data_IF_595931601733
#
_entry.id   IF_595931601733
#
_cell.length_a   1.000
_cell.length_b   1.000
_cell.length_c   1.000
_cell.angle_alpha   90.00
_cell.angle_beta   90.00
_cell.angle_gamma   90.00
#
_symmetry.space_group_name_H-M   'P 1'
#
loop_
_entity.id
_entity.type
_entity.pdbx_description
1 polymer ?
#
# COMPACT_ATOMS: atom_id res chain seq x y z
N UNK A 1 19.29 -38.67 0.99
CA UNK A 1 20.31 -39.22 -0.28
C UNK A 1 19.32 -39.31 -1.07
N UNK A 2 19.43 -39.15 -2.43
CA UNK A 2 19.19 -40.26 -3.78
C UNK A 2 17.96 -40.09 -4.07
N UNK A 3 17.76 -39.76 -4.88
CA UNK A 3 16.69 -40.33 -6.57
C UNK A 3 15.05 -40.70 -6.22
N UNK A 4 14.45 -39.39 -6.74
CA UNK A 4 13.40 -39.59 -7.20
C UNK A 4 13.38 -38.42 -8.28
N UNK A 5 13.91 -39.05 -9.83
CA UNK A 5 13.95 -39.04 -11.00
C UNK A 5 13.97 -37.70 -11.69
N UNK A 6 14.69 -37.38 -12.58
CA UNK A 6 14.59 -36.33 -13.45
C UNK A 6 14.10 -36.81 -15.17
N UNK A 7 12.87 -37.56 -14.39
CA UNK A 7 12.28 -37.45 -15.92
C UNK A 7 10.99 -36.43 -16.56
N UNK A 8 10.36 -35.54 -14.97
CA UNK A 8 9.53 -34.61 -15.56
C UNK A 8 10.26 -33.12 -16.34
N UNK A 9 11.35 -33.00 -16.45
CA UNK A 9 11.81 -32.25 -17.19
C UNK A 9 11.76 -32.00 -18.37
N UNK A 10 11.50 -33.15 -19.08
CA UNK A 10 11.77 -33.57 -20.94
C UNK A 10 10.92 -32.70 -21.52
N UNK A 11 9.62 -32.55 -21.40
CA UNK A 11 8.47 -32.61 -22.10
C UNK A 11 8.07 -31.38 -22.48
N UNK A 12 8.61 -30.03 -22.12
CA UNK A 12 7.80 -28.87 -22.18
C UNK A 12 8.76 -28.30 -23.27
N UNK A 13 8.12 -28.25 -24.50
CA UNK A 13 8.42 -27.54 -25.46
C UNK A 13 9.29 -26.94 -26.00
N UNK A 14 10.28 -27.75 -26.36
CA UNK A 14 11.28 -27.11 -27.90
C UNK A 14 10.85 -25.67 -28.95
N UNK A 15 10.81 -24.67 -28.62
CA UNK A 15 10.98 -23.94 -29.17
C UNK A 15 10.15 -22.58 -28.89
N UNK A 16 10.75 -21.46 -28.78
CA UNK A 16 10.23 -20.39 -28.31
C UNK A 16 9.96 -19.66 -26.39
N UNK A 17 11.35 -20.16 -25.84
CA UNK A 17 11.30 -20.25 -24.36
C UNK A 17 11.98 -19.29 -23.49
N UNK A 18 12.78 -18.93 -24.11
CA UNK A 18 14.46 -18.75 -23.37
C UNK A 18 14.22 -17.22 -22.90
N UNK A 19 13.77 -16.13 -22.94
CA UNK A 19 13.08 -15.00 -22.28
C UNK A 19 12.23 -15.47 -21.59
N UNK A 20 11.00 -15.93 -21.14
CA UNK A 20 9.89 -16.39 -20.32
C UNK A 20 10.55 -16.90 -19.07
N UNK A 21 11.27 -17.69 -18.80
CA UNK A 21 12.09 -18.69 -18.21
C UNK A 21 13.13 -18.25 -17.28
N UNK A 22 13.30 -16.92 -17.60
CA UNK A 22 14.61 -16.45 -16.94
C UNK A 22 14.06 -15.56 -15.90
N UNK A 23 12.97 -14.07 -16.53
CA UNK A 23 12.55 -13.43 -15.18
C UNK A 23 12.24 -14.33 -14.32
N UNK A 24 10.84 -15.35 -14.81
CA UNK A 24 10.41 -16.12 -13.90
C UNK A 24 10.90 -16.62 -12.83
N UNK A 25 12.02 -17.46 -13.23
CA UNK A 25 13.03 -18.10 -12.05
C UNK A 25 14.13 -17.77 -11.29
N UNK A 26 14.25 -16.29 -11.66
CA UNK A 26 15.13 -14.69 -10.57
C UNK A 26 14.45 -14.20 -9.70
N UNK A 27 12.70 -14.19 -9.59
CA UNK A 27 11.76 -14.15 -9.17
C UNK A 27 11.91 -15.54 -8.11
N UNK A 28 11.99 -16.52 -8.59
CA UNK A 28 11.85 -17.48 -7.53
C UNK A 28 13.39 -17.77 -6.59
N UNK A 29 14.05 -17.27 -7.19
CA UNK A 29 15.39 -17.52 -5.64
C UNK A 29 16.28 -18.64 -6.82
N UNK A 30 16.33 -19.15 -8.04
CA UNK A 30 16.90 -19.84 -8.80
C UNK A 30 17.95 -19.81 -9.74
N UNK A 31 18.54 -18.84 -8.82
CA UNK A 31 19.91 -17.88 -9.75
C UNK A 31 21.21 -18.11 -10.14
N UNK A 32 21.47 -19.08 -9.51
CA UNK A 32 22.74 -20.02 -9.37
C UNK A 32 22.96 -20.75 -11.31
N UNK A 33 21.78 -20.93 -11.48
CA UNK A 33 21.55 -21.91 -13.12
C UNK A 33 22.05 -20.72 -14.36
N UNK A 34 21.68 -19.69 -14.22
CA UNK A 34 21.43 -18.90 -15.90
C UNK A 34 22.85 -17.89 -15.70
N UNK A 35 23.09 -17.19 -15.14
CA UNK A 35 24.47 -15.99 -14.95
C UNK A 35 25.43 -16.81 -14.36
N UNK A 36 26.46 -17.08 -15.45
CA UNK A 36 27.74 -17.13 -14.78
C UNK A 36 28.78 -16.27 -13.90
N UNK A 37 29.31 -16.70 -13.03
CA UNK A 37 29.81 -16.14 -12.18
C UNK A 37 30.66 -15.47 -12.77
N UNK A 38 31.21 -13.78 -12.71
CA UNK A 38 32.24 -13.45 -13.38
C UNK A 38 33.23 -12.68 -12.33
N UNK A 39 34.16 -12.57 -12.68
CA UNK A 39 35.39 -11.94 -11.70
C UNK A 39 35.30 -10.79 -11.02
N UNK A 40 36.00 -10.68 -9.65
CA UNK A 40 35.43 -9.11 -9.23
C UNK A 40 36.13 -8.49 -10.03
N UNK A 41 34.68 -7.01 -9.67
CA UNK A 41 35.35 -5.69 -10.24
C UNK A 41 36.46 -4.73 -9.72
N UNK A 42 37.26 -4.58 -10.33
CA UNK A 42 37.80 -3.27 -9.58
C UNK A 42 38.19 -2.07 -9.67
N UNK A 43 37.25 -1.37 -10.66
CA UNK A 43 37.11 -0.48 -10.99
C UNK A 43 35.54 0.07 -11.21
N UNK A 44 34.95 1.30 -11.06
CA UNK A 44 33.85 1.62 -11.50
C UNK A 44 33.15 1.35 -12.65
N UNK A 45 33.75 1.48 -13.98
CA UNK A 45 33.16 1.30 -15.04
C UNK A 45 33.12 -0.32 -15.08
N UNK A 46 33.78 -0.84 -14.63
CA UNK A 46 33.87 -2.50 -14.75
C UNK A 46 32.65 -2.86 -13.97
N UNK A 47 32.35 -2.42 -12.94
CA UNK A 47 31.17 -2.59 -12.21
C UNK A 47 30.19 -2.43 -12.55
N UNK A 48 30.16 -1.03 -13.32
CA UNK A 48 28.75 -0.83 -14.08
C UNK A 48 28.71 -1.36 -15.32
N UNK A 49 29.37 -1.76 -16.02
CA UNK A 49 29.53 -2.48 -17.39
C UNK A 49 29.16 -4.17 -16.54
N UNK A 50 29.23 -4.45 -15.49
CA UNK A 50 29.01 -6.22 -14.89
C UNK A 50 27.51 -5.67 -14.46
N UNK A 51 26.97 -4.89 -14.12
CA UNK A 51 25.41 -4.51 -13.66
C UNK A 51 24.77 -4.39 -14.31
N UNK A 52 25.21 -3.52 -15.87
CA UNK A 52 24.58 -3.65 -17.10
C UNK A 52 24.19 -4.22 -17.61
N UNK A 53 25.30 -5.09 -17.90
CA UNK A 53 25.44 -6.87 -18.33
C UNK A 53 24.50 -7.79 -17.29
N UNK A 54 24.29 -7.50 -16.22
CA UNK A 54 23.45 -8.34 -15.27
C UNK A 54 21.77 -7.89 -15.31
N UNK A 55 22.02 -6.38 -15.09
CA UNK A 55 20.40 -6.26 -15.45
C UNK A 55 19.62 -6.29 -16.39
N UNK A 56 20.38 -6.02 -17.80
CA UNK A 56 19.60 -6.67 -18.96
C UNK A 56 19.06 -8.25 -19.36
N UNK A 57 19.43 -8.79 -18.67
CA UNK A 57 19.04 -10.44 -18.80
C UNK A 57 17.42 -10.23 -17.71
N UNK A 58 17.15 -9.41 -16.93
CA UNK A 58 15.98 -9.36 -15.89
C UNK A 58 15.16 -7.99 -16.94
N UNK A 59 15.40 -7.62 -18.09
CA UNK A 59 14.14 -7.38 -19.33
C UNK A 59 13.52 -8.29 -19.66
N UNK A 60 11.84 -8.09 -19.75
CA UNK A 60 11.07 -8.64 -19.99
C UNK A 60 10.96 -8.60 -21.56
N UNK A 61 9.98 -9.63 -22.22
CA UNK A 61 10.09 -9.72 -23.82
C UNK A 61 9.39 -8.59 -24.32
N UNK A 62 8.88 -7.99 -23.33
CA UNK A 62 8.36 -6.40 -24.43
C UNK A 62 9.06 -4.96 -23.80
N UNK A 63 10.23 -5.62 -23.34
CA UNK A 63 11.10 -4.89 -23.19
C UNK A 63 11.09 -3.11 -21.47
N UNK A 64 10.37 -3.74 -20.87
CA UNK A 64 10.33 -3.19 -19.47
C UNK A 64 11.06 -4.01 -18.50
N UNK A 65 11.11 -3.77 -17.46
CA UNK A 65 11.63 -4.23 -16.02
C UNK A 65 10.41 -4.87 -15.35
N UNK A 66 10.42 -6.18 -15.16
CA UNK A 66 9.61 -6.86 -14.04
C UNK A 66 10.06 -5.98 -12.29
N UNK A 67 9.13 -5.78 -11.19
CA UNK A 67 10.25 -5.87 -10.17
C UNK A 67 9.05 -6.50 -9.02
N UNK A 68 9.65 -6.95 -7.80
CA UNK A 68 8.74 -7.30 -6.59
C UNK A 68 7.97 -5.46 -6.01
N UNK A 69 7.23 -5.41 -6.20
CA UNK A 69 6.63 -3.85 -5.37
C UNK A 69 6.08 -4.28 -4.38
N UNK A 70 5.85 -5.27 -3.58
CA UNK A 70 5.17 -5.19 -2.66
C UNK A 70 5.85 -4.33 -1.31
N UNK A 71 5.24 -4.86 0.44
CA UNK A 71 6.05 -4.19 1.18
C UNK A 71 4.31 -3.74 2.21
N UNK A 72 3.45 -3.21 1.64
CA UNK A 72 2.51 -2.67 2.65
C UNK A 72 1.35 -4.02 2.11
N UNK A 73 1.34 -4.43 3.80
CA UNK A 73 0.41 -5.66 4.34
C UNK A 73 -1.15 -5.73 4.91
N UNK A 74 -2.09 -4.22 4.00
CA UNK A 74 -3.01 -3.98 4.11
C UNK A 74 -3.86 -4.09 2.89
N UNK A 75 -3.10 -5.06 1.67
CA UNK A 75 -3.67 -5.14 0.39
C UNK A 75 -3.90 -6.71 0.41
N UNK A 76 -3.35 -7.40 0.30
CA UNK A 76 -4.11 -8.56 0.19
C UNK A 76 -4.65 -9.30 0.91
N UNK A 77 -5.57 -8.72 2.14
CA UNK A 77 -6.43 -8.83 3.33
C UNK A 77 -8.18 -8.28 2.62
N UNK A 78 -7.75 -6.68 1.74
CA UNK A 78 -8.96 -6.58 1.13
C UNK A 78 -9.34 -7.22 -0.50
N UNK A 79 -8.42 -7.77 -0.89
CA UNK A 79 -8.41 -8.61 -2.20
C UNK A 79 -9.22 -9.79 -1.42
N UNK A 80 -8.67 -10.21 -0.37
CA UNK A 80 -9.39 -11.60 -0.06
C UNK A 80 -11.00 -11.39 0.57
N UNK A 81 -10.88 -10.49 1.08
CA UNK A 81 -12.51 -10.29 1.73
C UNK A 81 -13.64 -10.07 0.53
N UNK A 82 -12.88 -9.44 -0.41
CA UNK A 82 -13.99 -9.42 -1.82
C UNK A 82 -14.02 -10.76 -2.28
N UNK A 83 -12.82 -11.10 -2.90
CA UNK A 83 -13.20 -12.47 -3.04
C UNK A 83 -14.03 -13.68 -2.77
N UNK A 84 -13.77 -13.58 -1.19
CA UNK A 84 -14.72 -14.50 -0.15
C UNK A 84 -16.14 -14.02 -0.76
N UNK A 85 -16.83 -12.60 0.00
CA UNK A 85 -17.79 -12.33 -0.40
C UNK A 85 -18.66 -12.57 -1.49
N UNK A 86 -17.83 -11.68 -2.63
CA UNK A 86 -18.32 -12.33 -4.02
C UNK A 86 -18.08 -13.49 -4.71
N UNK A 87 -17.53 -14.31 -3.56
CA UNK A 87 -17.20 -15.60 -4.49
C UNK A 87 -16.78 -15.48 -5.18
N UNK A 88 -15.22 -15.11 -5.62
CA UNK A 88 -14.54 -14.81 -6.45
C UNK A 88 -13.32 -16.68 -6.58
N UNK A 89 -13.49 -17.18 -7.52
CA UNK A 89 -12.25 -18.44 -6.81
C UNK A 89 -11.01 -17.86 -7.81
N UNK A 90 -10.16 -18.36 -6.58
CA UNK A 90 -8.62 -18.19 -6.99
C UNK A 90 -8.29 -19.65 -7.21
N UNK A 91 -7.33 -19.52 -7.95
CA UNK A 91 -6.39 -20.68 -8.51
C UNK A 91 -5.58 -21.33 -7.13
N UNK A 92 -5.99 -22.69 -6.63
CA UNK A 92 -4.88 -23.51 -5.87
C UNK A 92 -3.62 -23.31 -5.46
N UNK A 93 -3.17 -22.92 -6.53
CA UNK A 93 -1.48 -22.91 -6.57
C UNK A 93 -1.44 -20.74 -6.12
N UNK A 94 -2.35 -19.86 -6.94
CA UNK A 94 -2.25 -19.01 -5.57
C UNK A 94 -2.42 -18.95 -4.45
N UNK A 95 -3.59 -19.53 -4.18
CA UNK A 95 -4.19 -19.59 -2.86
C UNK A 95 -2.61 -20.43 -1.56
N UNK A 96 -2.04 -21.49 -1.96
CA UNK A 96 -0.57 -22.05 -1.60
C UNK A 96 0.51 -21.00 -1.68
N UNK A 97 0.63 -19.93 -1.98
CA UNK A 97 1.71 -19.07 -2.27
C UNK A 97 1.45 -17.67 -1.56
N UNK A 98 -0.43 -17.27 -1.66
CA UNK A 98 -0.75 -16.58 -0.25
C UNK A 98 -0.22 -17.25 1.13
N UNK A 99 -0.63 -17.81 1.51
CA UNK A 99 -0.25 -18.86 2.62
C UNK A 99 0.94 -18.85 3.06
N UNK A 100 1.36 -19.15 2.10
CA UNK A 100 3.15 -18.83 2.38
C UNK A 100 3.99 -17.79 2.14
N UNK A 101 3.44 -16.27 1.69
CA UNK A 101 3.80 -15.61 1.49
C UNK A 101 3.47 -14.86 3.23
N UNK A 102 2.25 -14.96 3.18
CA UNK A 102 1.81 -14.32 4.71
C UNK A 102 2.30 -14.99 6.19
N UNK A 103 3.04 -16.48 6.00
CA UNK A 103 3.69 -17.17 6.69
C UNK A 103 4.89 -16.42 6.56
N UNK A 104 5.68 -16.55 6.01
CA UNK A 104 7.27 -15.88 5.75
C UNK A 104 7.58 -14.80 6.02
N UNK A 105 6.42 -13.79 6.08
CA UNK A 105 6.43 -12.47 6.61
C UNK A 105 5.60 -12.44 8.08
N UNK A 106 5.62 -13.03 8.96
CA UNK A 106 5.02 -13.24 10.15
C UNK A 106 5.99 -12.84 11.18
N UNK A 107 5.94 -12.16 11.67
CA UNK A 107 6.90 -11.74 12.67
C UNK A 107 6.99 -12.92 13.84
N UNK A 108 7.99 -12.77 14.51
CA UNK A 108 8.90 -13.90 15.49
C UNK A 108 7.85 -13.63 16.66
N UNK A 109 7.21 -12.78 17.21
CA UNK A 109 5.91 -12.04 18.40
C UNK A 109 4.96 -13.00 17.49
N UNK A 110 4.34 -13.75 16.42
CA UNK A 110 3.29 -13.97 15.73
C UNK A 110 2.06 -12.71 15.21
N UNK A 111 2.70 -11.57 15.10
CA UNK A 111 1.88 -10.85 14.11
C UNK A 111 2.12 -10.48 12.86
N UNK A 112 1.43 -9.10 12.40
CA UNK A 112 2.13 -8.42 11.22
C UNK A 112 1.59 -6.90 11.62
N UNK A 113 2.79 -6.26 10.90
CA UNK A 113 2.61 -4.71 11.37
C UNK A 113 1.53 -3.91 9.77
N UNK A 114 1.84 -2.94 9.36
CA UNK A 114 1.82 -2.08 8.49
C UNK A 114 2.22 -2.62 7.03
N UNK A 115 3.41 -2.78 7.35
CA UNK A 115 4.15 -3.29 5.86
C UNK A 115 5.08 -4.58 6.45
N UNK A 116 6.39 -5.13 5.68
CA UNK A 116 6.78 -6.38 5.71
C UNK A 116 8.06 -5.87 6.83
N UNK A 117 8.40 -4.81 7.30
CA UNK A 117 9.63 -3.97 7.96
C UNK A 117 8.69 -3.33 9.64
N UNK A 118 8.03 -3.27 9.70
CA UNK A 118 7.22 -2.49 10.52
C UNK A 118 7.04 -3.98 11.92
N UNK A 119 6.71 -3.43 12.99
CA UNK A 119 6.37 -4.20 13.85
C UNK A 119 5.20 -4.54 14.56
N UNK A 120 4.51 -5.58 14.80
CA UNK A 120 3.19 -6.32 14.93
C UNK A 120 2.30 -4.92 15.58
N UNK A 121 1.33 -4.82 15.01
CA UNK A 121 -0.21 -3.87 15.10
C UNK A 121 -1.71 -4.87 15.08
N UNK A 122 -2.39 -4.34 15.67
CA UNK A 122 -3.69 -4.53 15.76
C UNK A 122 -4.20 -4.90 14.00
N UNK A 123 -3.74 -3.75 13.21
CA UNK A 123 -4.16 -3.84 12.03
C UNK A 123 -3.48 -4.82 11.18
N UNK A 124 -2.63 -5.13 10.90
CA UNK A 124 -1.37 -6.14 10.35
C UNK A 124 -1.87 -7.20 10.66
N UNK A 125 -2.23 -7.66 12.09
CA UNK A 125 -2.03 -9.05 12.77
C UNK A 125 -3.86 -9.28 12.34
N UNK A 126 -4.65 -8.47 12.97
CA UNK A 126 -6.17 -9.30 12.79
C UNK A 126 -7.08 -9.34 11.11
N UNK A 127 -6.40 -8.29 10.02
CA UNK A 127 -6.27 -8.78 8.37
C UNK A 127 -5.26 -9.61 8.35
N UNK A 128 -4.29 -9.96 8.60
CA UNK A 128 -3.61 -11.27 7.70
C UNK A 128 -4.10 -12.79 8.32
N UNK A 129 -4.25 -12.62 9.71
CA UNK A 129 -4.97 -13.62 10.54
C UNK A 129 -6.18 -13.75 9.59
N UNK A 130 -7.51 -13.13 9.57
CA UNK A 130 -8.97 -12.92 9.05
C UNK A 130 -8.38 -13.70 7.24
N UNK A 131 -7.39 -12.90 6.80
CA UNK A 131 -6.83 -13.58 5.71
C UNK A 131 -6.43 -14.80 5.20
N UNK A 132 -5.53 -15.39 6.39
CA UNK A 132 -4.93 -17.14 6.68
C UNK A 132 -6.04 -17.69 7.01
N UNK A 133 -7.61 -17.92 7.30
CA UNK A 133 -8.71 -17.77 7.92
C UNK A 133 -9.50 -18.15 6.82
N UNK A 134 -9.82 -16.95 5.59
CA UNK A 134 -9.93 -17.30 4.09
C UNK A 134 -9.82 -18.08 3.52
N UNK A 135 -8.52 -18.61 3.80
CA UNK A 135 -7.72 -18.96 2.89
C UNK A 135 -7.57 -20.45 2.96
N UNK A 136 -8.43 -20.70 4.28
CA UNK A 136 -8.50 -22.18 4.51
C UNK A 136 -7.69 -23.02 5.68
N UNK A 137 -6.79 -21.82 6.51
CA UNK A 137 -5.83 -22.18 7.35
C UNK A 137 -7.00 -22.52 8.66
N UNK A 138 -6.52 -23.36 9.47
CA UNK A 138 -7.62 -24.10 10.69
C UNK A 138 -7.16 -22.72 12.11
N UNK A 139 -7.89 -22.66 12.86
CA UNK A 139 -7.64 -21.39 13.74
C UNK A 139 -6.88 -22.45 14.92
N UNK A 140 -6.93 -23.23 15.35
CA UNK A 140 -5.86 -24.41 15.83
C UNK A 140 -4.26 -24.24 15.12
N UNK A 141 -4.16 -24.11 14.12
CA UNK A 141 -2.84 -24.01 13.38
C UNK A 141 -2.10 -23.09 14.49
N UNK A 142 -0.65 -23.84 14.53
CA UNK A 142 0.14 -22.84 15.61
C UNK A 142 0.52 -21.49 15.09
N UNK A 143 0.70 -21.03 14.16
CA UNK A 143 1.31 -20.08 13.46
C UNK A 143 -0.12 -18.77 13.76
N UNK A 144 -1.57 -19.47 13.61
CA UNK A 144 -2.67 -18.83 14.17
C UNK A 144 -3.48 -18.68 15.09
N UNK A 145 -2.72 -19.56 15.97
CA UNK A 145 -2.55 -19.18 18.01
C UNK A 145 -1.92 -18.24 18.15
N UNK A 146 -0.55 -18.39 17.65
CA UNK A 146 0.27 -16.69 17.91
C UNK A 146 -0.39 -15.82 17.29
N UNK A 147 -0.87 -15.86 16.09
CA UNK A 147 -1.58 -14.23 15.71
C UNK A 147 -2.25 -14.05 16.37
N UNK A 148 -3.36 -14.97 16.92
CA UNK A 148 -4.52 -14.77 17.75
C UNK A 148 -4.12 -13.96 19.41
N UNK A 149 -3.23 -14.59 20.19
CA UNK A 149 -2.80 -14.31 21.45
C UNK A 149 -1.96 -13.15 21.28
N UNK A 150 -0.88 -12.65 20.25
CA UNK A 150 -0.65 -11.59 20.06
C UNK A 150 -1.46 -10.31 19.39
N UNK A 151 -2.54 -10.81 19.23
CA UNK A 151 -4.02 -9.72 18.68
C UNK A 151 -4.53 -9.46 19.79
N UNK A 152 -5.03 -10.18 20.88
CA UNK A 152 -6.03 -10.52 22.08
C UNK A 152 -4.91 -9.62 23.13
N UNK A 153 -3.81 -9.71 23.28
CA UNK A 153 -2.44 -9.12 23.80
C UNK A 153 -2.80 -7.40 23.70
N UNK A 154 -3.24 -6.94 22.43
CA UNK A 154 -3.42 -5.71 22.23
C UNK A 154 -4.49 -5.23 22.26
N UNK A 155 -5.84 -5.85 22.80
CA UNK A 155 -7.05 -5.97 22.76
C UNK A 155 -8.16 -6.05 21.66
N UNK A 156 -7.37 -6.79 20.66
CA UNK A 156 -8.38 -7.58 19.70
C UNK A 156 -8.85 -6.73 18.73
N UNK A 157 -9.75 -7.48 17.58
CA UNK A 157 -9.65 -6.04 16.86
C UNK A 157 -10.75 -4.94 16.87
N UNK A 158 -11.64 -5.04 18.24
CA UNK A 158 -12.42 -3.89 18.55
C UNK A 158 -11.82 -2.63 18.40
N UNK A 159 -10.46 -2.69 18.66
CA UNK A 159 -9.70 -1.07 18.55
C UNK A 159 -8.82 -1.15 17.01
N UNK A 160 -9.36 -1.87 16.04
CA UNK A 160 -8.43 -1.46 14.57
C UNK A 160 -8.86 -0.23 13.82
N UNK A 161 -7.24 -0.28 13.27
CA UNK A 161 -7.55 1.55 12.78
C UNK A 161 -9.27 1.61 11.77
N UNK A 162 -9.49 2.58 11.27
CA UNK A 162 -10.61 2.82 10.42
C UNK A 162 -10.79 2.18 9.07
N UNK A 163 -9.50 1.90 8.39
CA UNK A 163 -9.71 0.99 6.86
C UNK A 163 -9.65 -0.66 7.66
N UNK A 164 -9.07 -0.65 8.70
CA UNK A 164 -9.59 -2.39 9.55
C UNK A 164 -11.07 -2.15 9.73
N UNK A 165 -11.75 -1.53 10.46
CA UNK A 165 -12.91 -1.64 10.45
C UNK A 165 -13.91 -1.79 9.37
N UNK A 166 -13.16 -0.83 8.41
CA UNK A 166 -14.25 -1.24 7.09
C UNK A 166 -14.00 -2.34 6.53
N UNK A 167 -13.06 -3.28 6.56
CA UNK A 167 -13.10 -4.43 6.03
C UNK A 167 -13.58 -5.36 6.48
N UNK A 168 -13.45 -5.57 8.28
CA UNK A 168 -14.14 -6.44 8.67
C UNK A 168 -15.56 -5.88 8.70
N UNK A 169 -16.07 -4.61 8.77
CA UNK A 169 -17.42 -5.07 8.48
C UNK A 169 -18.35 -5.26 7.30
N UNK A 170 -17.74 -5.24 6.08
CA UNK A 170 -17.26 -5.66 4.32
C UNK A 170 -17.56 -7.15 5.15
N UNK A 171 -16.57 -7.77 5.92
CA UNK A 171 -16.50 -9.32 5.86
C UNK A 171 -17.76 -9.54 6.94
N UNK A 172 -18.35 -8.83 7.69
CA UNK A 172 -19.89 -8.75 8.93
C UNK A 172 -19.04 -9.67 10.25
N UNK A 173 -17.99 -9.14 10.25
CA UNK A 173 -17.28 -9.71 11.41
C UNK A 173 -16.89 -8.16 12.65
N UNK A 174 -17.50 -7.42 11.87
CA UNK A 174 -17.47 -5.98 13.16
C UNK A 174 -18.70 -4.90 12.21
N UNK A 175 -19.21 -4.04 13.36
CA UNK A 175 -20.53 -3.76 13.36
C UNK A 175 -20.19 -2.07 12.22
N UNK A 176 -20.76 -1.68 10.99
CA UNK A 176 -20.76 -0.85 10.83
C UNK A 176 -20.78 0.54 11.74
N UNK A 177 -22.02 0.58 12.60
CA UNK A 177 -21.77 1.13 13.38
C UNK A 177 -20.27 1.41 14.55
N UNK A 178 -19.52 0.43 14.46
CA UNK A 178 -18.55 0.85 15.38
C UNK A 178 -17.42 1.36 14.66
N UNK A 179 -17.56 2.70 13.49
CA UNK A 179 -16.92 3.26 12.81
C UNK A 179 -17.35 4.61 12.63
N UNK A 180 -16.89 5.19 12.27
CA UNK A 180 -17.08 7.09 12.10
C UNK A 180 -17.90 6.98 11.01
N UNK A 181 -18.69 8.03 10.87
CA UNK A 181 -19.43 8.46 9.40
C UNK A 181 -18.23 8.53 8.12
N UNK A 182 -18.47 7.50 6.93
CA UNK A 182 -18.04 8.18 5.69
C UNK A 182 -18.58 9.34 4.65
N UNK A 183 -19.32 10.06 5.37
CA UNK A 183 -20.23 10.90 4.77
C UNK A 183 -20.13 11.20 3.48
N UNK A 184 -20.96 10.12 2.73
CA UNK A 184 -21.46 9.98 1.43
C UNK A 184 -21.87 11.61 0.68
N UNK A 185 -22.74 11.98 1.42
CA UNK A 185 -23.22 13.30 0.78
C UNK A 185 -22.64 14.25 0.31
N UNK A 186 -20.74 14.11 0.93
CA UNK A 186 -20.15 14.85 0.58
C UNK A 186 -19.27 15.03 -0.64
N UNK A 187 -19.49 13.90 -1.37
CA UNK A 187 -19.83 13.86 -2.79
C UNK A 187 -20.94 14.91 -3.78
N UNK A 188 -21.99 15.69 -2.80
CA UNK A 188 -22.95 16.30 -3.39
C UNK A 188 -22.66 17.90 -3.24
N UNK A 189 -21.89 18.19 -2.52
CA UNK A 189 -21.33 19.48 -2.04
C UNK A 189 -20.99 20.45 -3.03
N UNK A 190 -21.57 21.46 -2.95
CA UNK A 190 -20.80 22.54 -4.57
C UNK A 190 -19.14 22.20 -5.01
N UNK A 191 -18.65 22.19 -5.40
CA UNK A 191 -17.19 22.41 -5.88
C UNK A 191 -16.30 23.32 -5.36
N UNK A 192 -16.90 24.11 -4.82
CA UNK A 192 -15.98 25.43 -4.00
C UNK A 192 -16.02 25.25 -2.63
N UNK A 193 -16.88 24.40 -2.07
CA UNK A 193 -16.91 23.96 -0.52
C UNK A 193 -15.70 23.54 -0.17
N UNK A 194 -14.86 24.07 1.14
CA UNK A 194 -13.71 23.37 1.59
C UNK A 194 -14.23 21.74 1.99
N UNK A 195 -12.73 20.90 1.49
CA UNK A 195 -12.90 19.76 1.56
C UNK A 195 -13.79 18.79 0.72
N UNK A 196 -14.19 19.63 -0.40
CA UNK A 196 -14.95 19.13 -1.34
C UNK A 196 -13.92 17.93 -2.05
N UNK A 197 -14.42 16.61 -2.08
CA UNK A 197 -13.70 15.40 -3.00
C UNK A 197 -13.00 15.77 -4.19
N UNK A 198 -12.88 17.02 -5.21
CA UNK A 198 -12.04 16.84 -6.22
C UNK A 198 -11.07 17.39 -5.69
N UNK A 199 -10.92 18.58 -4.81
CA UNK A 199 -9.66 18.99 -4.22
C UNK A 199 -8.74 18.17 -3.39
N UNK A 200 -9.13 16.80 -2.88
CA UNK A 200 -8.53 16.28 -2.16
C UNK A 200 -7.47 14.94 -2.99
N UNK A 201 -6.26 14.60 -2.10
CA UNK A 201 -5.76 13.57 -3.07
C UNK A 201 -6.13 12.35 -4.08
N UNK A 202 -5.57 12.50 -5.33
CA UNK A 202 -6.11 11.32 -6.04
C UNK A 202 -6.26 9.93 -4.97
N UNK A 203 -5.42 9.47 -4.70
CA UNK A 203 -5.30 8.24 -4.17
C UNK A 203 -6.11 8.42 -2.55
N UNK A 204 -6.42 9.18 -1.98
CA UNK A 204 -7.49 9.32 -0.86
C UNK A 204 -8.90 9.54 -1.16
N UNK A 205 -9.23 10.78 -2.16
CA UNK A 205 -10.48 10.37 -2.90
C UNK A 205 -10.83 9.00 -3.57
N UNK A 206 -10.05 8.43 -4.35
CA UNK A 206 -10.41 7.52 -4.83
C UNK A 206 -10.44 6.15 -4.02
N UNK A 207 -9.96 6.47 -3.04
CA UNK A 207 -10.37 5.07 -2.01
C UNK A 207 -11.20 5.34 -1.03
N UNK A 208 -11.89 6.23 -0.70
CA UNK A 208 -13.00 6.52 -0.03
C UNK A 208 -14.45 6.57 -0.84
N UNK A 209 -13.96 6.88 -2.26
CA UNK A 209 -15.18 7.15 -2.96
C UNK A 209 -16.07 5.62 -2.98
N UNK A 210 -15.05 4.18 -2.87
CA UNK A 210 -15.82 3.19 -2.91
C UNK A 210 -16.46 2.86 -1.71
N UNK A 211 -15.30 3.52 -0.69
CA UNK A 211 -15.40 3.46 0.94
C UNK A 211 -17.13 3.69 1.34
N UNK A 212 -17.28 5.00 1.09
CA UNK A 212 -18.19 5.41 0.86
C UNK A 212 -19.38 4.67 0.57
N UNK A 213 -19.57 4.06 -0.95
CA UNK A 213 -20.64 3.65 -1.21
C UNK A 213 -21.19 2.41 -0.39
N UNK A 214 -20.26 1.89 -0.22
CA UNK A 214 -20.64 0.60 0.73
C UNK A 214 -20.38 0.55 2.36
N UNK A 215 -20.30 1.81 2.68
CA UNK A 215 -20.68 2.17 3.57
C UNK A 215 -22.46 2.53 3.71
N UNK A 216 -22.48 3.47 3.07
CA UNK A 216 -23.99 4.20 2.38
C UNK A 216 -25.10 2.72 2.07
N UNK A 217 -24.69 1.64 1.97
CA UNK A 217 -25.58 0.73 1.48
C UNK A 217 -25.47 -0.10 2.84
N UNK A 218 -24.59 0.45 3.40
CA UNK A 218 -24.17 -1.17 4.54
C UNK A 218 -23.64 -2.36 4.06
N UNK A 219 -22.61 -2.97 3.25
CA UNK A 219 -22.60 -3.65 2.08
C UNK A 219 -21.85 -4.84 3.17
N UNK A 220 -22.33 -5.50 3.35
CA UNK A 220 -22.01 -7.40 4.36
C UNK A 220 -22.05 -8.46 3.93
N UNK A 221 -21.03 -9.06 4.03
CA UNK A 221 -21.31 -10.16 3.93
C UNK A 221 -22.28 -11.37 4.48
N UNK A 222 -22.69 -12.36 3.63
CA UNK A 222 -23.74 -13.67 4.78
C UNK A 222 -23.22 -14.18 5.40
N UNK A 223 -23.94 -14.25 6.20
CA UNK A 223 -23.52 -15.20 7.60
C UNK A 223 -23.32 -16.62 7.47
N UNK A 224 -21.63 -16.70 7.03
CA UNK A 224 -21.34 -18.45 6.54
C UNK A 224 -20.53 -18.62 7.95
N UNK A 225 -20.17 -20.09 7.86
CA UNK A 225 -19.22 -20.72 9.20
C UNK A 225 -18.10 -19.78 9.82
N UNK A 226 -17.53 -19.24 8.55
CA UNK A 226 -16.57 -19.06 8.74
C UNK A 226 -16.48 -17.21 9.38
N UNK A 227 -17.60 -16.42 8.94
CA UNK A 227 -17.96 -15.26 9.61
C UNK A 227 -18.30 -15.62 11.06
N UNK A 228 -19.04 -16.25 11.15
CA UNK A 228 -19.32 -16.99 13.07
C UNK A 228 -18.33 -17.35 13.65
N UNK A 229 -17.37 -18.02 13.39
CA UNK A 229 -16.12 -18.44 13.69
C UNK A 229 -15.63 -17.52 13.83
N UNK A 230 -14.82 -16.19 13.06
CA UNK A 230 -14.04 -15.02 13.05
C UNK A 230 -14.65 -14.08 14.40
N UNK A 231 -16.08 -13.89 14.10
CA UNK A 231 -16.85 -13.65 15.27
C UNK A 231 -16.18 -13.55 16.91
N UNK A 232 -15.90 -15.00 16.47
CA UNK A 232 -15.84 -15.75 18.05
C UNK A 232 -14.03 -15.57 18.30
N UNK A 233 -12.92 -15.66 17.49
CA UNK A 233 -11.58 -15.34 17.43
C UNK A 233 -10.85 -14.12 17.14
N UNK A 234 -11.48 -13.03 16.86
CA UNK A 234 -10.94 -11.90 16.71
C UNK A 234 -11.52 -10.97 17.81
N UNK A 235 -11.69 -10.84 18.97
CA UNK A 235 -12.72 -9.77 19.75
C UNK A 235 -12.18 -10.65 21.33
N UNK A 236 -11.59 -9.61 22.09
CA UNK A 236 -11.13 -10.60 23.53
C UNK A 236 -12.57 -10.66 24.44
N UNK A 237 -13.59 -9.41 23.95
CA UNK A 237 -14.88 -9.60 24.91
C UNK A 237 -15.58 -10.49 24.02
N UNK A 238 -16.82 -11.22 24.57
CA UNK A 238 -18.03 -11.63 23.79
C UNK A 238 -18.41 -10.73 22.62
N UNK A 239 -18.55 -11.02 21.10
CA UNK A 239 -18.87 -10.48 20.30
C UNK A 239 -19.83 -9.55 20.65
N UNK A 240 -21.36 -10.41 21.11
CA UNK A 240 -22.92 -9.72 20.83
C UNK A 240 -22.80 -9.13 22.30
N UNK A 241 -21.65 -8.94 23.13
CA UNK A 241 -22.00 -7.85 24.21
C UNK A 241 -21.24 -6.30 23.95
N UNK A 242 -20.19 -6.40 22.39
CA UNK A 242 -19.81 -4.94 22.06
C UNK A 242 -20.53 -3.76 21.94
N UNK A 243 -19.71 -2.60 22.18
CA UNK A 243 -20.83 -1.79 22.17
C UNK A 243 -20.11 -0.82 21.27
N UNK A 244 -20.66 -1.25 20.23
CA UNK A 244 -19.97 -0.50 18.65
C UNK A 244 -20.18 0.51 18.52
N UNK A 245 -21.19 1.79 19.05
CA UNK A 245 -20.37 2.97 18.98
C UNK A 245 -19.86 3.67 20.07
N UNK A 246 -19.07 2.83 21.14
CA UNK A 246 -18.10 3.14 21.79
C UNK A 246 -16.85 2.93 20.85
N UNK A 247 -16.66 1.89 20.28
CA UNK A 247 -15.75 1.49 19.53
C UNK A 247 -15.16 2.66 18.43
N UNK A 248 -16.04 3.53 17.81
CA UNK A 248 -15.63 4.79 16.82
C UNK A 248 -14.33 5.21 16.65
N UNK A 249 -13.63 5.54 17.83
CA UNK A 249 -12.90 6.34 17.90
C UNK A 249 -12.03 5.75 18.78
N UNK A 250 -11.90 4.18 19.24
CA UNK A 250 -11.04 3.47 19.52
C UNK A 250 -10.20 2.54 18.39
N UNK A 251 -8.68 3.07 19.07
CA UNK A 251 -7.73 2.75 17.99
C UNK A 251 -6.71 2.33 18.65
N UNK A 252 -5.51 1.27 18.57
CA UNK A 252 -4.95 0.99 19.31
C UNK A 252 -3.13 1.87 19.30
N UNK A 253 -3.23 1.96 20.71
CA UNK A 253 -2.11 3.01 20.42
C UNK A 253 -0.62 2.42 19.76
N UNK A 254 -0.60 1.25 19.08
CA UNK A 254 0.57 0.79 18.32
C UNK A 254 -0.05 0.79 17.31
N UNK A 255 -0.67 1.10 16.64
CA UNK A 255 -1.32 1.60 15.26
C UNK A 255 -1.33 3.30 14.96
N UNK A 256 -1.14 3.70 16.10
CA UNK A 256 -2.07 5.47 15.84
C UNK A 256 -0.10 6.04 15.56
N UNK A 257 -0.23 6.97 14.13
CA UNK A 257 0.27 7.87 13.71
C UNK A 257 0.09 9.20 13.65
N UNK A 258 -1.21 9.08 12.95
CA UNK A 258 -2.11 10.43 13.14
C UNK A 258 -2.98 10.17 13.73
N UNK A 259 -3.08 10.87 15.14
CA UNK A 259 -4.15 10.91 16.08
C UNK A 259 -5.32 12.15 15.32
N UNK A 260 -6.40 11.72 16.02
CA UNK A 260 -7.33 12.74 14.92
C UNK A 260 -7.47 13.79 15.70
N UNK A 261 -7.24 15.14 15.00
CA UNK A 261 -7.08 16.91 15.54
C UNK A 261 -8.41 16.67 16.02
N UNK A 262 -8.65 18.12 17.06
CA UNK A 262 -9.34 18.72 17.56
C UNK A 262 -10.98 18.95 16.60
N UNK A 263 -10.47 19.28 15.05
CA UNK A 263 -11.36 19.49 14.48
C UNK A 263 -11.90 19.02 13.78
N UNK A 264 -11.01 17.60 13.42
CA UNK A 264 -11.74 16.31 12.95
C UNK A 264 -12.62 15.41 14.11
N UNK A 265 -12.20 15.30 15.18
CA UNK A 265 -13.13 15.32 16.59
C UNK A 265 -14.17 15.78 16.82
N UNK A 266 -14.50 16.71 16.52
CA UNK A 266 -15.55 17.91 16.60
C UNK A 266 -16.44 17.74 14.99
N UNK A 267 -15.65 17.89 14.46
CA UNK A 267 -16.68 17.81 12.97
C UNK A 267 -17.92 15.95 12.87
N UNK A 268 -17.00 14.98 13.55
CA UNK A 268 -17.06 13.82 13.87
C UNK A 268 -18.39 13.20 14.43
N UNK A 269 -18.04 14.21 15.89
CA UNK A 269 -19.63 14.96 17.06
C UNK A 269 -21.13 15.02 16.24
N UNK A 270 -20.33 15.71 15.02
CA UNK A 270 -22.14 16.41 14.48
C UNK A 270 -21.82 15.65 13.40
N UNK A 271 -21.54 14.87 12.30
CA UNK A 271 -21.47 14.21 11.39
C UNK A 271 -21.96 12.23 11.54
N UNK A 272 -21.72 12.24 13.06
CA UNK A 272 -22.05 11.19 13.62
C UNK A 272 -23.70 11.37 13.62
N UNK A 273 -23.97 12.74 13.97
CA UNK A 273 -24.96 12.67 14.65
C UNK A 273 -25.80 12.67 13.34
N UNK A 274 -25.44 13.72 12.33
CA UNK A 274 -26.17 13.78 10.92
C UNK A 274 -26.32 12.42 10.81
N UNK A 275 -25.62 11.40 10.19
CA UNK A 275 -25.71 9.98 9.83
C UNK A 275 -26.78 8.85 11.15
N UNK A 276 -26.97 9.17 12.13
CA UNK A 276 -28.24 8.74 12.47
C UNK A 276 -29.41 9.20 12.67
N UNK A 277 -29.73 10.21 11.43
CA UNK A 277 -30.76 11.25 10.98
C UNK A 277 -30.63 11.71 9.75
N UNK A 278 -29.89 10.80 9.05
CA UNK A 278 -29.54 11.42 7.61
C UNK A 278 -31.17 11.59 6.84
N UNK A 279 -30.93 12.19 5.65
CA UNK A 279 -31.73 12.15 4.84
C UNK A 279 -31.87 11.20 3.26
N UNK A 280 -32.73 10.51 3.42
CA UNK A 280 -32.49 8.88 2.62
C UNK A 280 -32.77 9.84 1.26
N UNK A 281 -33.28 10.46 1.17
CA UNK A 281 -33.39 11.16 -0.25
C UNK A 281 -31.93 11.67 -0.70
N UNK A 282 -31.33 12.02 0.17
CA UNK A 282 -29.74 12.74 -0.28
C UNK A 282 -28.74 11.49 -0.27
N UNK A 283 -29.13 10.36 0.60
CA UNK A 283 -28.16 9.22 0.63
C UNK A 283 -28.52 8.72 -0.65
N UNK A 284 -29.49 8.58 -1.32
CA UNK A 284 -29.97 7.95 -2.53
C UNK A 284 -29.12 8.92 -3.87
N UNK A 285 -28.83 9.95 -3.85
CA UNK A 285 -28.85 10.78 -4.57
C UNK A 285 -26.92 10.22 -4.63
N UNK A 286 -26.51 10.77 -2.98
CA UNK A 286 -25.17 10.60 -2.97
C UNK A 286 -24.28 9.42 -3.79
N UNK A 287 -25.32 8.04 -3.50
CA UNK A 287 -25.14 6.74 -3.85
C UNK A 287 -24.97 6.46 -5.31
N UNK A 288 -25.73 7.32 -5.86
CA UNK A 288 -25.97 7.92 -7.88
C UNK A 288 -24.83 8.47 -7.91
N UNK A 289 -24.12 9.33 -7.57
CA UNK A 289 -23.00 10.16 -8.02
C UNK A 289 -21.69 8.92 -7.26
N UNK A 290 -21.43 8.39 -6.19
CA UNK A 290 -20.49 8.20 -6.16
C UNK A 290 -20.19 6.97 -7.03
N UNK A 291 -21.94 6.27 -7.19
CA UNK A 291 -21.80 5.19 -8.36
C UNK A 291 -21.18 5.53 -9.66
N UNK A 292 -21.49 6.59 -10.27
CA UNK A 292 -21.36 7.61 -11.70
C UNK A 292 -19.66 7.73 -11.61
N UNK A 293 -19.33 7.85 -10.65
CA UNK A 293 -17.92 8.20 -10.61
C UNK A 293 -16.47 6.53 -10.13
N UNK A 294 -17.15 5.89 -9.81
CA UNK A 294 -16.58 4.61 -10.10
C UNK A 294 -16.61 3.95 -11.29
N UNK A 295 -17.89 4.08 -11.70
CA UNK A 295 -18.37 3.82 -13.06
C UNK A 295 -17.12 4.26 -14.49
N UNK A 296 -16.89 5.91 -13.64
CA UNK A 296 -16.20 6.60 -14.95
C UNK A 296 -14.68 5.69 -14.46
N UNK A 297 -13.98 5.89 -13.40
CA UNK A 297 -12.68 5.27 -13.03
C UNK A 297 -12.54 3.63 -13.64
N UNK A 298 -13.45 2.86 -13.64
CA UNK A 298 -13.67 1.45 -14.58
C UNK A 298 -13.57 1.76 -15.86
N UNK A 299 -14.40 2.81 -16.07
CA UNK A 299 -13.91 3.16 -17.94
C UNK A 299 -12.37 3.41 -18.57
N UNK A 300 -12.32 4.67 -17.43
CA UNK A 300 -10.72 5.65 -17.78
C UNK A 300 -9.65 3.91 -17.49
N UNK A 301 -9.47 3.30 -16.79
CA UNK A 301 -8.53 2.57 -16.46
C UNK A 301 -8.49 0.88 -16.95
N UNK A 302 -9.85 1.15 -17.14
CA UNK A 302 -10.27 -0.56 -17.74
C UNK A 302 -9.66 -1.97 -16.79
N UNK A 303 -10.92 -1.17 -15.55
CA UNK A 303 -10.85 -2.13 -14.40
C UNK A 303 -9.84 -2.28 -13.19
N UNK A 304 -8.28 -1.34 -13.30
CA UNK A 304 -7.05 -1.07 -13.19
C UNK A 304 -7.13 -0.48 -12.09
N UNK A 305 -8.04 0.85 -12.39
CA UNK A 305 -8.12 1.87 -11.12
C UNK A 305 -6.56 2.73 -10.65
N UNK A 306 -6.35 3.66 -10.41
CA UNK A 306 -5.15 4.26 -9.47
C UNK A 306 -4.46 3.21 -8.71
N UNK A 307 -5.08 2.21 -7.87
CA UNK A 307 -4.00 1.44 -7.00
C UNK A 307 -5.14 -0.01 -6.69
N UNK A 308 -4.25 -0.58 -6.14
CA UNK A 308 -4.93 -2.06 -5.28
C UNK A 308 -6.12 -1.73 -4.61
N UNK A 309 -6.07 -0.60 -3.79
CA UNK A 309 -7.37 -0.59 -2.57
C UNK A 309 -8.23 -0.35 -3.73
N UNK A 310 -8.24 0.71 -4.03
CA UNK A 310 -9.56 1.53 -5.06
C UNK A 310 -9.88 1.07 -5.83
N UNK A 311 -9.32 -0.49 -6.93
CA UNK A 311 -9.78 -0.92 -7.67
C UNK A 311 -10.40 -2.92 -6.94
N UNK A 312 -9.93 -2.70 -6.00
CA UNK A 312 -10.28 -4.11 -4.94
C UNK A 312 -12.18 -3.63 -4.51
N UNK A 313 -12.05 -2.18 -4.26
CA UNK A 313 -13.29 -2.21 -3.73
C UNK A 313 -14.40 -1.70 -5.08
N UNK A 314 -13.79 -0.89 -5.71
CA UNK A 314 -14.40 -0.70 -6.99
C UNK A 314 -15.03 -1.98 -7.66
N UNK A 315 -14.42 -3.10 -7.73
CA UNK A 315 -14.43 -4.76 -7.80
C UNK A 315 -15.42 -5.02 -7.08
N UNK A 316 -15.67 -4.90 -5.68
CA UNK A 316 -16.64 -5.60 -4.79
C UNK A 316 -17.97 -4.39 -5.04
N UNK A 317 -18.00 -3.14 -5.22
CA UNK A 317 -19.29 -2.19 -5.79
C UNK A 317 -19.86 -2.44 -7.00
N UNK A 318 -19.13 -2.94 -7.78
CA UNK A 318 -19.49 -3.91 -9.54
C UNK A 318 -20.39 -5.38 -9.22
N UNK A 319 -19.74 -5.93 -8.39
CA UNK A 319 -20.18 -7.35 -8.24
C UNK A 319 -21.76 -7.04 -7.18
N UNK A 320 -21.58 -5.85 -6.46
CA UNK A 320 -23.05 -6.18 -5.79
C UNK A 320 -23.88 -5.07 -6.30
N UNK A 321 -23.49 -4.38 -7.57
CA UNK A 321 -24.71 -3.79 -7.98
C UNK A 321 -24.85 -4.10 -9.41
N UNK A 322 -24.36 -4.24 -9.99
CA UNK A 322 -24.09 -5.27 -11.66
C UNK A 322 -24.42 -6.46 -11.64
N UNK A 323 -24.23 -7.24 -10.54
CA UNK A 323 -24.43 -8.72 -10.18
C UNK A 323 -23.31 -9.12 -10.90
N UNK A 324 -22.71 -10.95 -10.69
CA UNK A 324 -21.77 -11.47 -10.97
C UNK A 324 -21.57 -11.92 -12.47
N UNK A 325 -22.59 -11.64 -12.97
CA UNK A 325 -22.42 -12.25 -14.59
C UNK A 325 -22.57 -10.83 -14.93
N UNK A 326 -22.14 -9.88 -14.93
CA UNK A 326 -22.25 -8.57 -15.76
C UNK A 326 -21.03 -8.45 -16.21
N UNK A 327 -20.23 -8.30 -17.63
CA UNK A 327 -19.76 -7.88 -18.66
C UNK A 327 -18.18 -6.98 -17.57
N UNK A 328 -18.81 -6.44 -16.72
CA UNK A 328 -18.01 -5.02 -16.13
C UNK A 328 -17.02 -6.09 -14.50
N UNK A 329 -17.96 -6.84 -14.07
CA UNK A 329 -17.88 -7.64 -13.17
C UNK A 329 -16.10 -8.58 -13.32
N UNK A 330 -16.89 -9.29 -14.60
CA UNK A 330 -15.87 -10.34 -15.05
C UNK A 330 -14.78 -9.51 -15.79
N UNK A 331 -14.39 -8.42 -16.26
CA UNK A 331 -13.40 -7.53 -16.68
C UNK A 331 -12.85 -7.21 -14.90
N UNK A 332 -13.10 -6.87 -13.90
CA UNK A 332 -12.68 -6.74 -12.83
C UNK A 332 -11.83 -7.74 -12.44
N UNK A 333 -12.64 -8.83 -12.48
CA UNK A 333 -12.19 -10.50 -11.92
C UNK A 333 -10.88 -10.61 -12.88
N UNK A 334 -10.83 -10.78 -14.28
CA UNK A 334 -9.82 -10.97 -15.11
C UNK A 334 -8.50 -10.20 -14.95
N UNK A 335 -8.99 -8.91 -14.01
CA UNK A 335 -7.46 -8.01 -13.87
C UNK A 335 -7.31 -8.19 -11.75
N UNK A 336 -7.14 -9.09 -11.41
CA UNK A 336 -6.71 -9.54 -10.57
C UNK A 336 -5.37 -10.05 -10.93
N UNK A 337 -5.03 -10.52 -11.55
CA UNK A 337 -3.68 -10.83 -11.53
C UNK A 337 -2.44 -9.66 -12.26
N UNK A 338 -3.18 -8.64 -12.62
CA UNK A 338 -2.10 -7.45 -12.60
C UNK A 338 -2.12 -7.07 -11.64
N UNK A 339 -3.15 -6.82 -10.52
CA UNK A 339 -2.72 -6.75 -8.88
C UNK A 339 -1.55 -7.57 -8.30
N UNK A 340 -1.71 -8.97 -8.12
CA UNK A 340 -0.83 -10.22 -7.88
C UNK A 340 0.74 -9.81 -8.78
N UNK A 341 1.10 -9.71 -9.72
CA UNK A 341 1.72 -9.18 -10.76
C UNK A 341 1.50 -7.99 -11.30
N UNK A 342 2.48 -7.28 -10.85
CA UNK A 342 2.38 -5.44 -11.38
C UNK A 342 3.30 -5.87 -13.14
N UNK A 343 2.95 -6.47 -13.67
CA UNK A 343 3.13 -6.15 -15.24
C UNK A 343 2.15 -5.17 -15.85
N UNK A 344 2.71 -3.82 -16.00
CA UNK A 344 1.80 -3.06 -16.75
C UNK A 344 2.01 -3.46 -18.09
N UNK A 345 0.73 -3.42 -19.20
CA UNK A 345 0.60 -4.21 -20.08
C UNK A 345 1.28 -2.74 -20.96
N UNK A 346 1.48 -1.51 -20.26
CA UNK A 346 1.68 0.05 -21.13
C UNK A 346 2.81 0.62 -20.38
N UNK A 347 3.76 0.02 -19.22
CA UNK A 347 4.75 0.11 -19.19
C UNK A 347 5.15 1.48 -17.95
N UNK A 348 3.98 1.68 -17.64
CA UNK A 348 3.88 3.29 -16.92
C UNK A 348 3.90 3.16 -15.54
N UNK A 349 4.43 4.81 -14.83
CA UNK A 349 4.51 5.07 -13.58
C UNK A 349 3.71 6.64 -12.94
N UNK A 350 2.74 6.62 -12.10
CA UNK A 350 2.67 8.32 -12.07
C UNK A 350 2.85 8.81 -10.39
N UNK A 351 2.30 10.14 -9.92
CA UNK A 351 2.41 10.64 -9.33
C UNK A 351 0.99 12.05 -9.72
N UNK A 352 0.27 11.98 -10.67
CA UNK A 352 -1.03 11.98 -11.03
C UNK A 352 -1.47 13.87 -11.00
N UNK A 353 -1.31 14.67 -10.15
CA UNK A 353 -1.89 15.87 -10.29
C UNK A 353 -1.46 17.09 -9.68
N UNK A 354 -2.10 18.23 -9.35
CA UNK A 354 -1.94 19.75 -9.10
C UNK A 354 -2.11 19.41 -7.33
N UNK A 355 -1.45 20.64 -7.17
CA UNK A 355 -2.43 20.63 -5.56
C UNK A 355 -3.72 21.82 -5.21
N UNK A 356 -4.81 20.85 -5.21
CA UNK A 356 -5.44 21.71 -5.39
C UNK A 356 -6.36 22.24 -4.42
N UNK A 357 -6.40 21.78 -3.34
CA UNK A 357 -6.68 22.50 -1.69
C UNK A 357 -5.62 22.58 -0.67
N UNK A 358 -5.79 23.83 0.68
CA UNK A 358 -5.06 23.98 1.14
C UNK A 358 -4.43 23.28 2.49
N UNK A 359 -3.49 23.70 2.93
CA UNK A 359 -2.68 22.34 3.80
C UNK A 359 -3.81 22.48 5.67
N UNK A 360 -4.66 23.31 5.58
CA UNK A 360 -5.32 22.90 6.65
C UNK A 360 -6.46 21.84 6.31
N UNK A 361 -6.82 21.07 5.27
CA UNK A 361 -6.90 20.15 5.10
C UNK A 361 -6.65 18.88 5.51
N UNK A 362 -5.23 19.04 6.10
CA UNK A 362 -4.52 17.74 6.66
C UNK A 362 -5.20 17.99 8.08
N UNK A 363 -5.85 18.30 8.49
CA UNK A 363 -6.75 18.20 10.30
C UNK A 363 -7.85 17.66 10.20
N UNK A 364 -8.65 17.17 8.64
CA UNK A 364 -9.05 16.40 8.49
C UNK A 364 -8.59 15.17 7.94
N UNK A 365 -7.54 14.52 8.39
CA UNK A 365 -6.82 12.91 8.24
C UNK A 365 -7.53 12.73 8.57
N UNK A 366 -8.38 10.90 8.47
CA UNK A 366 -9.08 10.38 9.30
C UNK A 366 -8.35 9.15 8.99
N UNK A 367 -7.42 8.71 8.75
CA UNK A 367 -6.48 7.11 8.58
C UNK A 367 -6.02 6.72 9.15
N UNK A 368 -5.64 7.49 10.46
CA UNK A 368 -5.03 7.28 11.77
C UNK A 368 -3.70 6.74 11.33
N UNK A 369 -3.54 5.46 10.57
CA UNK A 369 -1.91 4.74 10.17
C UNK A 369 -1.56 5.83 9.25
N UNK A 370 -1.86 6.69 8.66
CA UNK A 370 -1.22 7.18 7.50
C UNK A 370 -0.99 9.28 7.66
N UNK A 371 -0.04 9.44 7.48
CA UNK A 371 0.09 11.12 7.52
C UNK A 371 0.73 11.86 5.51
N UNK A 372 -0.40 12.89 6.10
CA UNK A 372 -0.10 14.21 4.85
C UNK A 372 -0.70 13.01 3.36
N UNK A 373 -2.22 12.98 3.40
CA UNK A 373 -2.90 11.92 2.26
C UNK A 373 -3.99 13.14 2.07
N UNK A 374 -4.35 14.54 2.77
CA UNK A 374 -5.49 14.84 2.55
C UNK A 374 -5.39 15.86 1.03
N UNK A 375 -3.92 16.43 0.40
CA UNK A 375 -3.69 16.70 -0.35
C UNK A 375 -2.84 16.47 -0.85
N UNK A 376 -2.68 17.12 -2.51
CA UNK A 376 -1.77 16.09 -3.61
C UNK A 376 -0.43 17.90 -3.04
N UNK A 377 0.15 17.16 -2.10
CA UNK A 377 0.95 17.99 -1.83
C UNK A 377 3.05 18.21 -2.57
N UNK A 378 2.47 19.51 -2.77
CA UNK A 378 3.70 19.81 -4.18
C UNK A 378 5.34 19.57 -3.53
N UNK A 379 5.81 18.32 -3.98
CA UNK A 379 7.39 17.89 -3.46
C UNK A 379 7.82 18.46 -4.57
N UNK A 380 9.25 18.53 -4.26
CA UNK A 380 10.53 19.24 -4.66
C UNK A 380 10.65 18.05 -5.83
N UNK A 381 11.30 17.83 -7.16
CA UNK A 381 11.00 16.97 -7.51
C UNK A 381 12.09 16.34 -7.42
N UNK A 382 12.50 15.19 -7.50
CA UNK A 382 13.38 13.99 -6.67
C UNK A 382 13.20 13.68 -5.31
N UNK A 383 12.26 13.71 -4.75
CA UNK A 383 11.90 12.61 -3.89
C UNK A 383 10.87 11.64 -4.01
N UNK A 384 11.16 10.60 -3.75
CA UNK A 384 9.80 9.66 -3.40
C UNK A 384 8.87 9.58 -3.02
N UNK A 385 8.03 9.36 -2.86
CA UNK A 385 6.62 9.21 -1.80
C UNK A 385 6.72 8.29 -0.39
N UNK A 386 7.84 7.99 -0.17
CA UNK A 386 8.27 7.12 0.54
C UNK A 386 9.50 7.88 1.63
N UNK A 387 9.92 8.76 1.05
CA UNK A 387 10.67 9.53 1.58
C UNK A 387 10.64 10.81 1.74
N UNK A 388 9.44 11.20 2.89
CA UNK A 388 10.04 12.48 3.79
C UNK A 388 10.31 13.49 3.82
N UNK A 389 11.52 13.33 3.80
CA UNK A 389 12.79 14.10 4.23
C UNK A 389 13.90 14.29 3.39
N UNK A 390 14.35 13.73 2.30
CA UNK A 390 15.05 13.82 1.03
C UNK A 390 15.08 15.19 0.47
N UNK A 391 15.72 16.19 1.20
CA UNK A 391 15.76 17.89 0.48
C UNK A 391 16.60 17.48 0.28
N UNK A 392 16.35 17.48 -2.10
CA UNK A 392 16.82 17.48 -2.42
C UNK A 392 16.47 18.08 -3.58
N UNK A 393 17.02 19.45 -3.35
CA UNK A 393 16.59 20.70 -4.55
C UNK A 393 18.22 20.50 -5.75
N UNK A 394 17.77 20.29 -6.61
CA UNK A 394 18.98 21.32 -7.56
C UNK A 394 17.95 21.38 -8.93
N UNK A 395 16.66 22.21 -9.53
CA UNK A 395 16.70 22.90 -10.65
C UNK A 395 17.61 23.77 -11.17
N UNK A 396 17.86 23.55 -12.70
CA UNK A 396 18.68 24.46 -13.49
C UNK A 396 18.03 26.03 -13.06
N UNK A 397 19.08 26.40 -11.95
CA UNK A 397 19.20 28.15 -12.21
C UNK A 397 19.75 28.87 -11.99
N UNK A 398 20.45 29.81 -12.46
CA UNK A 398 21.65 30.53 -12.42
C UNK A 398 21.89 30.95 -10.90
N UNK A 399 23.64 30.37 -10.90
CA UNK A 399 24.28 30.38 -9.54
C UNK A 399 24.30 32.02 -8.76
N UNK A 400 23.31 31.97 -8.04
CA UNK A 400 23.43 33.35 -6.95
C UNK A 400 24.50 32.76 -5.85
N UNK A 401 24.92 33.85 -5.05
CA UNK A 401 25.28 33.48 -3.92
C UNK A 401 25.21 33.02 -2.63
N UNK A 402 23.80 33.15 -2.41
CA UNK A 402 22.64 32.36 -1.53
C UNK A 402 22.67 30.62 -1.77
N UNK A 403 22.48 30.75 -3.34
CA UNK A 403 22.57 28.88 -3.80
C UNK A 403 23.93 28.27 -3.51
N UNK A 404 25.17 29.08 -3.47
CA UNK A 404 26.70 28.17 -3.30
C UNK A 404 26.21 28.19 -1.86
N UNK A 405 25.73 28.69 -0.49
CA UNK A 405 25.76 28.50 0.80
C UNK A 405 24.46 27.08 1.24
N UNK A 406 23.37 26.75 0.20
CA UNK A 406 22.39 25.87 0.67
C UNK A 406 23.05 24.74 -0.02
N UNK A 407 23.88 24.57 -1.17
CA UNK A 407 24.86 23.41 -1.47
C UNK A 407 26.13 23.23 -0.91
N UNK A 408 26.60 24.16 0.19
CA UNK A 408 27.51 24.07 1.12
C UNK A 408 27.04 23.26 1.82
N UNK A 409 25.87 23.37 2.49
CA UNK A 409 25.12 23.17 3.60
C UNK A 409 24.91 21.28 3.23
N UNK A 410 24.16 21.49 2.18
CA UNK A 410 23.60 20.01 1.62
C UNK A 410 25.21 18.69 1.18
N UNK A 411 26.21 19.64 0.99
CA UNK A 411 27.35 18.68 0.81
C UNK A 411 28.06 18.12 2.26
N UNK A 412 28.07 19.51 3.14
CA UNK A 412 28.25 18.82 4.28
C UNK A 412 27.42 18.16 5.19
N UNK A 413 25.81 18.12 5.13
CA UNK A 413 24.62 17.42 5.90
C UNK A 413 25.34 15.51 5.63
N UNK A 414 25.33 15.57 3.82
CA UNK A 414 25.70 14.25 4.11
C UNK A 414 27.57 13.97 3.93
N UNK A 415 28.72 14.39 3.92
CA UNK A 415 30.00 14.24 4.41
C UNK A 415 29.89 13.66 5.89
N UNK A 416 29.35 14.42 6.82
CA UNK A 416 28.77 14.25 8.41
C UNK A 416 28.20 13.02 8.83
N UNK A 417 27.53 12.10 7.51
CA UNK A 417 27.07 10.98 7.36
C UNK A 417 27.59 9.61 6.98
N UNK A 418 28.78 9.86 6.11
CA UNK A 418 29.68 9.02 5.47
C UNK A 418 29.64 8.20 6.46
N UNK A 419 29.88 6.60 6.47
CA UNK A 419 29.76 6.07 7.84
C UNK A 419 31.46 5.18 7.22
N UNK A 420 32.06 4.74 7.98
CA UNK A 420 33.58 4.11 8.17
C UNK A 420 33.58 3.35 6.86
N UNK A 421 32.61 2.72 6.12
CA UNK A 421 33.04 1.59 4.86
C UNK A 421 32.77 2.45 4.00
N UNK A 422 32.40 3.93 4.03
CA UNK A 422 32.55 4.72 2.95
C UNK A 422 31.08 4.90 2.12
N UNK A 423 29.67 4.40 2.60
CA UNK A 423 28.69 4.11 2.21
C UNK A 423 27.40 5.29 3.33
N UNK A 424 26.45 4.93 3.28
CA UNK A 424 25.04 5.90 4.02
C UNK A 424 24.02 4.56 3.60
N UNK A 425 23.46 5.25 5.07
CA UNK A 425 22.56 4.19 5.51
C UNK A 425 21.25 4.90 6.05
N UNK A 426 20.28 4.52 5.84
CA UNK A 426 18.88 5.41 6.69
C UNK A 426 18.13 4.42 7.33
N UNK A 427 17.63 3.90 8.48
CA UNK A 427 16.26 3.32 8.94
C UNK A 427 14.90 4.10 8.43
N UNK A 428 14.16 3.00 7.90
CA UNK A 428 12.53 3.28 7.58
C UNK A 428 12.03 4.17 8.56
N UNK A 429 12.69 4.05 9.81
CA UNK A 429 11.65 5.57 11.15
C UNK A 429 12.46 6.86 10.75
N UNK A 430 13.28 7.07 10.07
CA UNK A 430 13.71 8.71 9.52
C UNK A 430 12.47 8.87 9.02
N UNK A 431 11.43 8.56 8.23
CA UNK A 431 10.41 8.85 7.02
C UNK A 431 9.68 9.21 8.37
N UNK A 432 9.36 8.19 9.53
CA UNK A 432 8.06 8.47 10.45
C UNK A 432 8.36 9.35 11.47
N UNK A 433 9.68 9.28 11.89
CA UNK A 433 10.13 10.69 12.92
C UNK A 433 10.47 11.67 12.07
N UNK A 434 10.72 12.11 10.83
CA UNK A 434 11.22 13.15 10.33
C UNK A 434 12.26 13.62 10.36
N UNK A 435 13.34 12.69 10.84
CA UNK A 435 15.25 13.26 10.95
C UNK A 435 15.59 12.20 10.69
N UNK A 436 16.92 12.38 9.83
CA UNK A 436 17.83 11.16 9.77
C UNK A 436 18.20 10.34 10.66
N UNK A 437 17.96 9.04 10.64
CA UNK A 437 18.02 7.54 11.62
C UNK A 437 19.21 7.27 10.95
N UNK A 438 20.35 6.90 11.89
CA UNK A 438 21.55 6.14 11.00
C UNK A 438 21.18 4.59 11.42
N UNK A 439 21.31 4.36 9.64
CA UNK A 439 21.24 2.53 10.13
C UNK A 439 22.95 1.76 10.40
N UNK A 440 22.13 0.70 11.08
CA UNK A 440 23.23 0.11 11.29
C UNK A 440 24.57 -0.18 10.17
N UNK A 441 24.25 -0.75 8.92
CA UNK A 441 24.66 -1.16 7.80
C UNK A 441 24.60 -0.01 6.53
N UNK A 442 25.57 0.35 5.62
CA UNK A 442 25.58 1.14 4.62
C UNK A 442 24.80 0.24 3.92
N UNK A 443 23.63 1.24 3.16
CA UNK A 443 22.39 0.54 2.12
C UNK A 443 23.41 1.18 0.59
N UNK A 444 22.72 0.68 -0.69
CA UNK A 444 23.34 0.34 -1.84
C UNK A 444 22.47 1.76 -2.20
N UNK A 445 20.92 2.31 -2.07
CA UNK A 445 20.11 2.74 -2.59
C UNK A 445 20.99 4.44 -2.04
N UNK A 446 20.77 4.88 -0.25
CA UNK A 446 21.25 5.72 -0.23
C UNK A 446 22.58 6.06 -0.17
N UNK A 447 23.89 5.28 -0.37
CA UNK A 447 24.80 5.17 -0.97
C UNK A 447 25.39 5.71 -2.22
N UNK A 448 24.26 5.29 -3.46
CA UNK A 448 24.20 5.60 -4.43
C UNK A 448 23.17 7.06 -4.41
N UNK A 449 22.62 7.72 -4.14
CA UNK A 449 21.85 8.68 -3.97
C UNK A 449 22.94 9.93 -3.24
N UNK A 450 23.74 9.27 -2.40
CA UNK A 450 24.63 10.32 -1.77
C UNK A 450 25.88 11.10 -2.37
N UNK A 451 26.12 9.31 -3.00
CA UNK A 451 27.05 9.68 -4.37
C UNK A 451 27.03 10.82 -5.59
N UNK A 452 25.69 10.58 -6.70
CA UNK A 452 25.27 11.03 -7.92
C UNK A 452 25.14 12.60 -7.16
N UNK A 453 24.67 12.71 -5.74
CA UNK A 453 24.57 13.86 -5.59
C UNK A 453 25.81 14.96 -5.40
N UNK A 454 26.44 14.38 -4.24
CA UNK A 454 27.90 14.79 -4.21
C UNK A 454 28.44 14.93 -5.49
N UNK A 455 28.81 14.75 -6.15
CA UNK A 455 28.98 14.58 -8.25
C UNK A 455 28.11 15.69 -8.54
N UNK A 456 27.30 15.52 -8.27
CA UNK A 456 26.38 17.16 -9.19
C UNK A 456 26.59 18.47 -8.68
N UNK A 457 26.45 18.69 -6.75
CA UNK A 457 27.14 19.58 -6.00
C UNK A 457 28.53 20.27 -6.42
N UNK A 458 29.06 19.31 -6.73
CA UNK A 458 30.41 19.48 -6.82
C UNK A 458 30.79 20.38 -8.15
N UNK A 459 30.01 19.89 -9.66
CA UNK A 459 29.83 20.59 -10.54
C UNK A 459 29.20 21.84 -10.56
N UNK A 460 28.66 21.89 -9.74
CA UNK A 460 27.93 23.23 -9.42
C UNK A 460 28.86 24.56 -8.54
N UNK A 461 29.30 23.83 -7.60
CA UNK A 461 30.62 24.85 -6.99
C UNK A 461 31.20 24.91 -7.88
N UNK A 462 31.98 24.10 -8.77
CA UNK A 462 33.54 24.34 -9.39
C UNK A 462 33.33 25.00 -11.00
N UNK A 463 31.89 24.96 -11.23
CA UNK A 463 31.68 25.70 -12.39
C UNK A 463 32.57 26.94 -12.75
N UNK A 464 33.05 27.45 -13.74
CA UNK A 464 34.34 29.07 -13.87
C UNK A 464 32.82 30.05 -13.96
N UNK A 465 33.02 30.66 -13.23
CA UNK A 465 32.53 32.03 -13.18
C UNK A 465 32.45 32.07 -14.66
N UNK A 466 31.68 32.74 -15.33
CA UNK A 466 31.24 33.23 -17.13
C UNK A 466 31.23 34.56 -16.28
N UNK A 467 32.27 35.39 -16.15
CA UNK A 467 32.34 36.82 -16.10
C UNK A 467 31.60 37.02 -17.19
N UNK A 468 30.03 37.81 -16.71
CA UNK A 468 29.40 38.61 -18.37
C UNK A 468 29.74 39.80 -17.99
#
# INVERSE_FOLDING_TARGET
>A
MQKLSAATGRQIGHRLLEGRIYCSLLYISLQSKFVCGSPAAHTAVDAALKGMHFYRHLQAEDGHWAGDYGGPLFLLPGLLITCHVARIPLAEAWKREMVRYLRSVQLPDGGWGLHIEDKSTVFGTALSYTSLRILGVDPDDPDMVRARDNLHSKGGAAGIPSWGKFWLAILNVYSWEGMNTLLPEMWLFPAWMPAHPSTLWCHCRQVYLPMSYCYAVRLSAEEDPLVLSLRQELYVQDYATINWPAQRNNVAACDMYTPHSTLLTAAYMVLNVYEAHHSSALRKRAVKELYEHIQADDRFTKCISIGPISKTINMLVRWYVDGPSSSIFQEHVSRIPDYLCMRNTDGGFATYETKRGGRLLELLNPSEVFGDIMIDYTYKHGTPVSSKNTYYKCALAFVTREVRAEVQRACQFLLDRQMPNGGWGEDFESCEQRLYIQSSDAQIHNTCWALLESAFLHFVICAPKKQI
#
